data_IF_449215614716
#
_entry.id   IF_449215614716
#
_cell.length_a   1.000
_cell.length_b   1.000
_cell.length_c   1.000
_cell.angle_alpha   90.00
_cell.angle_beta   90.00
_cell.angle_gamma   90.00
#
_symmetry.space_group_name_H-M   'P 1'
#
loop_
_entity.id
_entity.type
_entity.pdbx_description
1 polymer ?
#
# COMPACT_ATOMS: atom_id res chain seq x y z
N UNK A 1 11.69 14.02 -13.93
CA UNK A 1 10.31 15.15 -13.34
C UNK A 1 10.71 16.38 -12.96
N UNK A 2 10.19 17.30 -14.48
CA UNK A 2 10.10 18.70 -14.45
C UNK A 2 8.70 18.99 -13.00
N UNK A 3 8.59 19.84 -12.41
CA UNK A 3 7.33 20.84 -12.40
C UNK A 3 6.18 19.92 -12.52
N UNK A 4 6.40 20.76 -14.21
CA UNK A 4 4.99 20.74 -15.14
C UNK A 4 4.89 18.78 -15.65
N UNK A 5 5.36 18.06 -15.68
CA UNK A 5 5.67 16.83 -15.92
C UNK A 5 4.51 16.29 -14.99
N UNK A 6 5.08 16.80 -13.73
CA UNK A 6 4.35 15.77 -12.50
C UNK A 6 3.36 16.51 -11.83
N UNK A 7 2.76 17.94 -12.27
CA UNK A 7 1.21 18.20 -12.16
C UNK A 7 0.57 16.87 -13.16
N UNK A 8 0.98 17.29 -14.77
CA UNK A 8 0.30 16.54 -15.53
C UNK A 8 -0.12 15.14 -15.36
N UNK A 9 0.91 14.48 -14.35
CA UNK A 9 1.04 13.13 -14.12
C UNK A 9 0.35 13.11 -12.77
N UNK A 10 0.27 14.23 -11.85
CA UNK A 10 -0.88 13.99 -10.92
C UNK A 10 -2.25 14.05 -11.35
N UNK A 11 -2.28 14.97 -12.19
CA UNK A 11 -3.79 14.84 -13.08
C UNK A 11 -4.14 13.75 -14.02
N UNK A 12 -3.08 12.98 -14.23
CA UNK A 12 -3.65 11.73 -15.05
C UNK A 12 -3.84 10.68 -14.30
N UNK A 13 -3.10 10.81 -12.72
CA UNK A 13 -3.38 9.74 -11.79
C UNK A 13 -4.79 9.96 -11.13
N UNK A 14 -5.09 11.53 -10.81
CA UNK A 14 -6.74 11.20 -10.69
C UNK A 14 -7.61 10.37 -11.43
N UNK A 15 -7.66 10.72 -12.57
CA UNK A 15 -8.27 10.15 -13.69
C UNK A 15 -8.21 8.55 -13.51
N UNK A 16 -7.13 8.42 -13.88
CA UNK A 16 -7.07 6.42 -13.43
C UNK A 16 -7.64 6.13 -12.09
N UNK A 17 -7.36 6.57 -11.03
CA UNK A 17 -8.17 6.46 -9.89
C UNK A 17 -9.35 6.94 -9.52
N UNK A 18 -9.90 7.79 -10.23
CA UNK A 18 -11.12 8.05 -10.38
C UNK A 18 -12.39 6.71 -11.29
N UNK A 19 -11.56 6.60 -12.05
CA UNK A 19 -12.13 5.31 -12.49
C UNK A 19 -12.25 4.13 -11.85
N UNK A 20 -11.20 3.54 -11.39
CA UNK A 20 -10.61 2.96 -10.81
C UNK A 20 -11.60 2.55 -9.03
N UNK A 21 -12.14 3.59 -8.98
CA UNK A 21 -13.50 3.78 -7.96
C UNK A 21 -14.08 3.29 -7.84
N UNK A 22 -15.14 3.52 -9.79
CA UNK A 22 -16.25 3.61 -10.08
C UNK A 22 -16.41 1.92 -10.07
N UNK A 23 -15.37 1.38 -11.05
CA UNK A 23 -15.22 -0.10 -11.17
C UNK A 23 -14.81 -0.93 -9.97
N UNK A 24 -14.65 -0.37 -8.76
CA UNK A 24 -15.06 -0.75 -7.11
C UNK A 24 -16.57 -0.75 -6.52
N UNK A 25 -16.99 -0.20 -7.51
CA UNK A 25 -18.34 0.49 -7.01
C UNK A 25 -18.24 1.67 -5.75
N UNK A 26 -17.38 2.31 -5.92
CA UNK A 26 -17.16 3.43 -4.85
C UNK A 26 -17.44 4.48 -5.88
N UNK A 27 -17.35 5.99 -5.42
CA UNK A 27 -17.94 7.21 -5.55
C UNK A 27 -16.78 7.37 -6.46
N UNK A 28 -16.66 8.09 -7.85
CA UNK A 28 -15.85 8.79 -8.37
C UNK A 28 -14.99 9.70 -8.00
N UNK A 29 -15.25 10.50 -6.80
CA UNK A 29 -14.82 11.73 -5.84
C UNK A 29 -13.74 10.96 -4.73
N UNK A 30 -14.15 9.50 -4.70
CA UNK A 30 -12.86 8.97 -3.81
C UNK A 30 -11.83 8.57 -4.63
N UNK A 31 -11.30 8.67 -5.68
CA UNK A 31 -10.24 8.57 -6.67
C UNK A 31 -9.49 9.65 -6.41
N UNK A 32 -10.27 11.06 -6.45
CA UNK A 32 -9.49 12.58 -6.53
C UNK A 32 -8.82 12.24 -4.91
N UNK A 33 -10.08 12.29 -4.35
CA UNK A 33 -9.53 12.45 -2.43
C UNK A 33 -8.09 11.58 -2.13
N UNK A 34 -8.29 10.59 -2.67
CA UNK A 34 -7.43 9.70 -2.65
C UNK A 34 -5.40 10.45 -2.80
N UNK A 35 -5.83 11.00 -3.80
CA UNK A 35 -4.30 11.62 -4.58
C UNK A 35 -4.15 12.77 -3.78
N UNK A 36 -5.35 13.78 -3.52
CA UNK A 36 -5.00 15.11 -2.78
C UNK A 36 -4.77 14.61 -1.38
N UNK A 37 -5.22 13.92 -0.47
CA UNK A 37 -4.90 13.30 0.84
C UNK A 37 -3.33 12.57 0.96
N UNK A 38 -3.47 11.48 -0.03
CA UNK A 38 -2.26 10.31 0.71
C UNK A 38 -1.41 10.02 -0.59
N UNK A 39 -0.88 10.80 -1.46
CA UNK A 39 0.12 10.92 -2.50
C UNK A 39 0.20 12.06 -2.87
N UNK A 40 2.12 12.09 -2.44
CA UNK A 40 3.00 13.11 -3.19
C UNK A 40 3.61 12.69 -4.59
N UNK A 41 3.19 13.79 -5.33
CA UNK A 41 4.26 13.65 -6.74
C UNK A 41 5.09 14.69 -6.49
N UNK A 42 6.33 14.22 -6.14
CA UNK A 42 7.53 14.96 -6.06
C UNK A 42 8.65 15.64 -7.71
N UNK A 43 8.62 16.49 -7.92
CA UNK A 43 9.52 17.17 -8.77
C UNK A 43 10.87 16.21 -8.70
N UNK A 44 11.62 16.11 -9.48
CA UNK A 44 13.50 15.75 -9.23
C UNK A 44 14.14 17.31 -8.96
N UNK A 45 14.09 17.68 -7.31
CA UNK A 45 15.19 18.53 -7.73
C UNK A 45 16.64 18.32 -8.07
N UNK A 46 17.10 18.88 -8.76
CA UNK A 46 18.41 19.57 -9.40
C UNK A 46 19.37 18.22 -8.27
N UNK A 47 20.39 17.78 -8.48
CA UNK A 47 21.16 16.83 -7.57
C UNK A 47 22.56 17.52 -7.56
N UNK A 48 22.19 18.81 -7.06
CA UNK A 48 23.31 19.51 -6.58
C UNK A 48 23.37 19.37 -5.16
N UNK A 49 24.23 17.97 -4.81
CA UNK A 49 24.96 18.10 -3.73
C UNK A 49 24.47 16.51 -2.71
N UNK A 50 24.11 15.68 -3.63
CA UNK A 50 24.57 13.87 -3.57
C UNK A 50 25.85 13.93 -3.04
N UNK A 51 26.21 13.37 -1.80
CA UNK A 51 27.90 12.83 -1.77
C UNK A 51 27.33 11.05 -1.67
N UNK A 52 28.33 11.04 -2.94
CA UNK A 52 28.30 9.58 -3.12
C UNK A 52 29.54 8.79 -2.23
N UNK A 53 28.71 8.01 -1.04
CA UNK A 53 29.11 7.66 -0.38
C UNK A 53 29.53 5.97 -0.61
N UNK A 54 31.04 5.83 -1.46
CA UNK A 54 31.44 4.55 -1.62
C UNK A 54 31.05 3.55 -3.20
N UNK A 55 31.51 2.79 -3.57
CA UNK A 55 31.03 2.14 -5.02
C UNK A 55 30.23 1.06 -4.41
N UNK A 56 29.72 0.31 -3.55
CA UNK A 56 28.82 -0.70 -3.29
C UNK A 56 27.37 0.04 -2.51
N UNK A 57 26.97 1.44 -2.27
CA UNK A 57 26.02 1.84 -1.98
C UNK A 57 25.14 1.80 -3.29
N UNK A 58 24.32 0.70 -3.27
CA UNK A 58 23.38 0.60 -4.40
C UNK A 58 22.59 2.21 -4.22
N UNK A 59 22.48 2.59 -5.40
CA UNK A 59 22.01 3.98 -5.49
C UNK A 59 20.32 3.92 -5.36
N UNK A 60 19.45 3.64 -4.27
CA UNK A 60 18.49 4.17 -4.14
C UNK A 60 17.85 5.35 -4.88
N UNK A 61 17.05 5.16 -5.96
CA UNK A 61 16.53 6.03 -6.08
C UNK A 61 15.77 6.33 -5.88
N UNK A 62 15.74 7.74 -4.70
CA UNK A 62 14.12 8.21 -4.08
C UNK A 62 12.87 8.07 -5.09
N UNK A 63 11.96 7.97 -4.84
CA UNK A 63 10.73 7.66 -5.96
C UNK A 63 10.58 9.08 -5.70
N UNK A 64 9.62 9.22 -7.01
CA UNK A 64 9.37 10.80 -7.57
C UNK A 64 7.77 10.77 -6.72
N UNK A 65 7.66 9.41 -6.18
CA UNK A 65 6.04 9.00 -5.70
C UNK A 65 6.03 8.88 -4.34
N UNK A 66 5.42 9.35 -3.43
CA UNK A 66 5.25 9.22 -1.73
C UNK A 66 3.76 8.93 -1.91
N UNK A 67 3.74 8.23 -1.12
CA UNK A 67 2.14 7.41 -0.74
C UNK A 67 2.47 7.64 0.37
N UNK A 68 1.57 8.05 1.41
CA UNK A 68 0.99 7.70 2.87
C UNK A 68 0.16 6.51 3.25
N UNK A 69 1.05 5.70 3.55
CA UNK A 69 -0.26 4.25 3.69
C UNK A 69 -0.79 3.86 5.06
N UNK A 70 0.25 4.70 6.05
CA UNK A 70 -0.94 4.94 7.08
C UNK A 70 -1.94 5.43 7.24
N UNK A 71 -1.65 6.76 6.45
CA UNK A 71 -3.08 8.08 6.29
C UNK A 71 -3.89 6.94 5.91
N UNK A 72 -3.82 6.07 4.81
CA UNK A 72 -4.66 5.39 3.94
C UNK A 72 -5.14 4.45 4.91
N UNK A 73 -5.06 3.76 5.60
CA UNK A 73 -5.15 2.84 6.02
C UNK A 73 -6.39 3.09 6.88
N UNK A 74 -5.75 3.86 7.54
CA UNK A 74 -6.55 5.06 8.74
C UNK A 74 -7.76 5.42 8.26
N UNK A 75 -7.67 6.26 7.02
CA UNK A 75 -8.89 6.84 6.41
C UNK A 75 -9.90 5.98 5.75
N UNK A 76 -9.41 4.67 5.48
CA UNK A 76 -10.13 3.45 4.80
C UNK A 76 -11.18 2.65 6.30
N UNK A 77 -10.42 2.77 7.51
CA UNK A 77 -11.17 2.53 8.27
C UNK A 77 -12.53 3.06 8.41
N UNK A 78 -11.91 4.53 8.74
CA UNK A 78 -12.88 5.75 9.05
C UNK A 78 -14.05 5.71 7.97
N UNK A 79 -13.85 5.42 7.18
CA UNK A 79 -14.91 5.37 5.67
C UNK A 79 -15.53 4.22 5.54
N UNK A 80 -15.37 3.32 6.31
CA UNK A 80 -15.83 2.10 6.79
C UNK A 80 -16.72 1.84 7.65
N UNK A 81 -16.12 2.67 8.56
CA UNK A 81 -17.08 2.64 9.63
C UNK A 81 -18.73 3.94 10.04
N UNK A 82 -18.14 4.44 8.33
CA UNK A 82 -19.18 5.38 8.14
C UNK A 82 -20.44 4.74 7.10
N UNK A 83 -19.85 3.38 6.24
CA UNK A 83 -20.67 2.91 5.58
C UNK A 83 -20.90 1.25 5.94
N UNK A 84 -22.45 0.87 5.71
CA UNK A 84 -22.65 -0.39 6.49
C UNK A 84 -22.41 -1.51 5.75
N UNK A 85 -21.35 -1.13 4.66
CA UNK A 85 -21.39 -2.43 3.96
C UNK A 85 -19.99 -3.00 4.24
N UNK A 86 -19.66 -4.15 4.59
CA UNK A 86 -18.47 -4.53 4.95
C UNK A 86 -17.48 -5.19 3.62
N UNK A 87 -17.90 -5.13 2.43
CA UNK A 87 -17.15 -5.26 1.26
C UNK A 87 -16.89 -3.80 0.75
N UNK A 88 -17.10 -2.23 0.90
CA UNK A 88 -16.62 -1.04 0.51
C UNK A 88 -15.75 -0.56 1.50
N UNK A 89 -15.24 -1.28 2.53
CA UNK A 89 -14.27 -1.46 3.29
C UNK A 89 -12.76 -1.91 2.65
N UNK A 90 -12.97 -3.37 2.25
CA UNK A 90 -12.23 -4.16 1.27
C UNK A 90 -12.10 -3.21 -0.22
N UNK A 91 -12.80 -3.00 -0.54
CA UNK A 91 -12.67 -2.24 -1.92
C UNK A 91 -11.86 -1.44 -1.75
N UNK A 92 -12.15 -0.37 -0.46
CA UNK A 92 -11.33 0.92 -0.30
C UNK A 92 -9.85 0.74 -0.13
N UNK A 93 -9.61 -0.30 0.81
CA UNK A 93 -8.15 -0.84 0.85
C UNK A 93 -7.61 -1.36 -0.27
N UNK A 94 -8.25 -2.09 -1.03
CA UNK A 94 -7.97 -2.67 -2.34
C UNK A 94 -7.53 -1.71 -3.29
N UNK A 95 -8.44 -0.43 -3.63
CA UNK A 95 -8.44 0.73 -4.36
C UNK A 95 -6.52 1.68 -4.08
N UNK A 96 -7.22 1.28 -2.94
CA UNK A 96 -5.56 2.39 -2.31
C UNK A 96 -4.01 1.77 -2.68
N UNK A 97 -4.77 0.42 -2.48
CA UNK A 97 -2.68 -0.34 -2.48
C UNK A 97 -2.57 -0.23 -3.88
N UNK A 98 -4.05 -0.74 -4.67
CA UNK A 98 -4.19 -0.99 -6.45
C UNK A 98 -3.21 0.85 -7.02
N UNK A 99 -3.87 1.75 -5.94
CA UNK A 99 -3.18 2.92 -6.65
C UNK A 99 -1.36 3.24 -6.35
N UNK A 100 -1.17 2.65 -4.95
CA UNK A 100 -0.01 2.27 -4.82
C UNK A 100 1.16 1.61 -5.95
N UNK A 101 0.42 0.70 -6.38
CA UNK A 101 0.80 0.20 -7.65
C UNK A 101 0.83 0.66 -8.93
N UNK A 102 -0.12 1.32 -9.40
CA UNK A 102 -0.27 1.91 -10.41
C UNK A 102 0.89 2.50 -10.56
N UNK A 103 1.48 3.31 -9.93
CA UNK A 103 1.88 4.00 -9.83
C UNK A 103 3.91 3.82 -10.18
N UNK A 104 4.05 2.44 -10.04
CA UNK A 104 4.82 1.48 -10.38
C UNK A 104 5.25 1.22 -11.52
N UNK A 105 4.32 1.52 -12.33
CA UNK A 105 3.70 0.82 -13.82
C UNK A 105 4.03 -0.70 -14.50
N UNK A 106 4.44 -1.45 -13.02
CA UNK A 106 4.94 -2.76 -12.94
C UNK A 106 4.18 -3.98 -12.97
N UNK A 107 2.79 -3.62 -12.14
CA UNK A 107 1.92 -4.50 -11.72
C UNK A 107 0.89 -4.50 -12.07
N UNK A 108 -0.28 -4.92 -12.93
CA UNK A 108 -1.40 -5.40 -12.73
C UNK A 108 -1.71 -6.72 -11.46
N UNK A 109 -1.30 -6.15 -10.26
CA UNK A 109 -1.81 -7.29 -9.43
C UNK A 109 -2.80 -6.87 -8.30
N UNK A 110 -3.80 -7.23 -8.85
CA UNK A 110 -5.11 -7.11 -7.36
C UNK A 110 -4.79 -7.85 -6.62
N UNK A 111 -4.65 -6.92 -5.59
CA UNK A 111 -4.59 -7.69 -3.58
C UNK A 111 -5.58 -8.55 -3.92
N UNK A 112 -5.16 -9.96 -3.04
CA UNK A 112 -6.47 -10.62 -2.89
C UNK A 112 -7.05 -10.44 -1.35
N UNK A 113 -8.48 -10.93 -1.08
CA UNK A 113 -8.72 -10.45 0.17
C UNK A 113 -7.42 -10.74 1.26
N UNK A 114 -6.94 -11.80 1.21
CA UNK A 114 -5.87 -12.74 2.07
C UNK A 114 -4.84 -11.39 2.24
N UNK A 115 -4.33 -10.80 1.34
CA UNK A 115 -3.57 -9.86 1.34
C UNK A 115 -3.93 -8.36 2.10
N UNK A 116 -5.16 -8.17 1.83
CA UNK A 116 -6.07 -6.78 2.24
C UNK A 116 -5.87 -7.47 3.70
N UNK A 117 -6.38 -8.28 4.48
CA UNK A 117 -6.50 -8.93 5.65
C UNK A 117 -5.16 -8.95 6.24
N UNK A 118 -4.14 -9.54 6.10
CA UNK A 118 -2.63 -9.44 6.55
C UNK A 118 -2.26 -7.76 6.79
N UNK A 119 -2.37 -7.37 5.53
CA UNK A 119 -1.83 -5.48 6.54
C UNK A 119 -3.14 -5.05 7.19
N UNK A 120 -4.50 -5.09 7.37
CA UNK A 120 -5.43 -4.57 7.97
C UNK A 120 -4.84 -5.73 9.41
N UNK A 121 -4.43 -6.44 9.98
CA UNK A 121 -4.15 -6.68 11.03
C UNK A 121 -2.70 -6.54 11.16
N UNK A 122 -1.93 -6.53 10.36
CA UNK A 122 -0.75 -5.67 10.85
C UNK A 122 -0.65 -4.02 11.55
N UNK A 123 -1.93 -3.36 10.73
CA UNK A 123 -2.18 -2.17 10.98
C UNK A 123 -2.82 -1.79 12.45
N UNK A 124 -3.32 -3.13 12.25
CA UNK A 124 -4.46 -3.40 13.92
C UNK A 124 -3.37 -3.42 14.81
N UNK A 125 -2.38 -4.30 15.05
CA UNK A 125 -1.49 -4.48 16.29
C UNK A 125 -0.33 -3.31 15.98
N UNK A 126 -0.47 -2.19 14.79
CA UNK A 126 0.46 -0.98 15.62
C UNK A 126 1.54 -1.88 14.82
N UNK A 127 2.06 -2.61 13.77
CA UNK A 127 3.25 -3.14 13.52
C UNK A 127 4.22 -2.00 12.42
N UNK A 128 4.22 -1.14 13.00
CA UNK A 128 4.70 0.01 12.06
C UNK A 128 6.24 0.44 12.86
N UNK A 129 6.31 0.37 14.03
CA UNK A 129 7.76 0.32 14.72
C UNK A 129 8.08 -0.70 15.29
N UNK A 130 7.56 -1.32 16.61
CA UNK A 130 7.62 -2.31 16.93
C UNK A 130 7.84 -3.68 16.33
N UNK A 131 7.24 -3.83 14.88
CA UNK A 131 6.99 -4.74 14.15
C UNK A 131 6.14 -6.23 15.05
N UNK A 132 5.52 -7.00 14.49
CA UNK A 132 4.48 -8.46 14.98
C UNK A 132 5.72 -9.56 14.75
N UNK A 133 5.76 -10.60 15.62
CA UNK A 133 6.47 -12.23 15.84
C UNK A 133 5.53 -12.54 14.83
N UNK A 134 6.56 -12.91 13.55
CA UNK A 134 5.79 -14.05 12.45
C UNK A 134 4.97 -14.72 12.83
N UNK A 135 5.42 -15.83 13.65
CA UNK A 135 5.02 -17.55 13.83
C UNK A 135 3.47 -16.75 14.85
N UNK A 136 3.11 -16.15 15.97
CA UNK A 136 2.22 -16.00 16.58
C UNK A 136 1.03 -15.08 15.64
N UNK A 137 1.66 -13.81 14.63
CA UNK A 137 0.78 -13.31 13.30
C UNK A 137 0.30 -14.62 12.63
N UNK A 138 0.94 -15.21 12.13
CA UNK A 138 0.48 -16.01 10.82
C UNK A 138 -0.67 -17.13 11.46
N UNK A 139 -0.69 -17.70 13.00
CA UNK A 139 -1.76 -18.23 13.64
C UNK A 139 -3.05 -17.27 13.79
N UNK A 140 -2.47 -15.99 14.28
CA UNK A 140 -3.80 -15.15 14.19
C UNK A 140 -4.69 -15.03 13.29
N UNK A 141 -3.71 -14.95 11.81
CA UNK A 141 -4.32 -14.73 10.50
C UNK A 141 -4.94 -15.87 10.07
N UNK A 142 -4.72 -17.13 10.46
CA UNK A 142 -5.61 -18.13 10.07
C UNK A 142 -7.14 -18.10 10.88
N UNK A 143 -6.96 -18.21 12.32
CA UNK A 143 -8.03 -17.82 13.32
C UNK A 143 -9.09 -16.85 12.45
N UNK A 144 -8.59 -15.76 12.19
CA UNK A 144 -9.28 -14.52 11.92
C UNK A 144 -9.87 -14.60 10.33
N UNK A 145 -9.46 -15.36 9.65
CA UNK A 145 -9.66 -15.68 8.17
C UNK A 145 -11.06 -16.77 8.50
N UNK A 146 -10.51 -17.77 9.42
CA UNK A 146 -11.61 -18.75 9.56
C UNK A 146 -12.65 -18.15 10.05
N UNK A 147 -12.52 -16.93 11.13
CA UNK A 147 -14.01 -16.34 11.56
C UNK A 147 -14.56 -15.75 10.70
N UNK A 148 -14.20 -15.29 9.62
CA UNK A 148 -14.48 -14.00 9.24
C UNK A 148 -14.99 -14.59 7.46
N UNK A 149 -14.31 -15.38 7.00
CA UNK A 149 -14.55 -15.83 5.55
C UNK A 149 -15.34 -17.23 5.87
N UNK A 150 -15.15 -17.83 6.97
CA UNK A 150 -15.55 -19.18 7.36
C UNK A 150 -14.78 -20.44 6.59
N UNK A 151 -13.68 -20.22 6.34
CA UNK A 151 -12.51 -20.59 5.25
C UNK A 151 -11.27 -20.71 6.27
N UNK A 152 -10.78 -22.25 5.81
CA UNK A 152 -9.34 -22.96 6.31
C UNK A 152 -8.22 -21.59 5.04
N UNK A 153 -7.18 -21.20 6.03
CA UNK A 153 -6.14 -20.68 5.36
C UNK A 153 -4.74 -21.55 5.74
N UNK A 154 -3.87 -22.23 4.94
CA UNK A 154 -3.00 -22.44 5.00
C UNK A 154 -2.00 -21.56 5.60
N UNK A 155 -0.71 -22.16 6.23
CA UNK A 155 0.12 -21.42 6.85
C UNK A 155 1.29 -21.29 5.09
N UNK A 156 0.91 -21.62 4.61
CA UNK A 156 2.17 -21.37 3.29
C UNK A 156 1.81 -20.46 2.31
N UNK A 157 0.02 -20.49 2.17
CA UNK A 157 -0.49 -19.70 1.60
C UNK A 157 -0.63 -17.89 2.35
N UNK A 158 -0.60 -17.86 3.53
CA UNK A 158 -0.05 -16.74 4.77
C UNK A 158 1.62 -16.14 4.27
N UNK A 159 2.50 -17.49 3.73
CA UNK A 159 3.81 -16.90 4.14
C UNK A 159 3.92 -16.12 2.32
N UNK A 160 3.36 -17.33 1.59
CA UNK A 160 3.40 -16.30 0.15
C UNK A 160 2.35 -14.88 -0.15
N UNK A 161 1.78 -14.51 0.58
CA UNK A 161 1.30 -13.34 0.66
C UNK A 161 2.20 -12.32 1.48
N UNK A 162 2.34 -12.59 2.63
CA UNK A 162 3.60 -12.05 3.20
C UNK A 162 5.05 -11.56 2.48
N UNK A 163 5.63 -12.69 1.83
CA UNK A 163 6.71 -12.66 1.12
C UNK A 163 6.21 -11.61 -0.35
N UNK A 164 5.04 -11.15 -1.30
CA UNK A 164 4.79 -10.69 -2.26
C UNK A 164 4.32 -9.24 -1.43
N UNK A 165 4.27 -9.06 -0.23
CA UNK A 165 3.62 -7.96 0.84
C UNK A 165 5.43 -6.97 0.45
N UNK A 166 6.20 -8.05 0.76
CA UNK A 166 7.79 -7.81 1.37
C UNK A 166 8.23 -6.68 -0.37
N UNK A 167 7.89 -7.99 -1.53
CA UNK A 167 8.50 -7.35 -2.60
C UNK A 167 7.72 -6.44 -3.16
N UNK A 168 6.22 -5.62 -2.94
CA UNK A 168 6.20 -4.56 -3.25
C UNK A 168 6.02 -3.61 -1.98
N UNK A 169 7.35 -4.11 -0.97
CA UNK A 169 7.83 -2.56 -0.43
C UNK A 169 6.65 -2.22 0.59
N UNK A 170 5.36 -2.88 0.43
CA UNK A 170 4.27 -2.60 2.02
C UNK A 170 5.22 -3.04 3.31
N UNK A 171 5.39 -4.28 3.19
CA UNK A 171 5.95 -4.83 4.39
C UNK A 171 7.35 -5.55 4.59
N UNK A 172 8.13 -5.13 5.75
CA UNK A 172 9.73 -5.82 5.58
C UNK A 172 9.59 -6.67 6.93
N UNK A 173 10.62 -7.37 6.80
CA UNK A 173 10.88 -8.14 7.96
C UNK A 173 12.56 -7.80 8.09
N UNK A 174 12.56 -8.20 9.58
CA UNK A 174 13.42 -8.42 10.39
C UNK A 174 13.80 -9.11 11.70
N UNK A 175 14.20 -9.79 12.33
CA UNK A 175 14.51 -11.21 13.18
C UNK A 175 13.36 -11.40 13.78
N UNK A 176 12.97 -12.35 12.43
CA UNK A 176 11.31 -13.08 13.03
C UNK A 176 9.90 -11.81 13.27
N UNK A 177 10.24 -10.33 12.88
CA UNK A 177 9.38 -9.81 12.97
C UNK A 177 8.87 -9.31 11.95
N UNK A 178 7.45 -9.15 11.81
CA UNK A 178 7.13 -8.43 10.44
C UNK A 178 7.03 -7.08 10.60
N UNK A 179 7.30 -5.99 10.13
CA UNK A 179 6.75 -4.41 9.98
C UNK A 179 6.05 -4.31 8.59
N UNK A 180 4.85 -3.23 8.96
CA UNK A 180 4.29 -2.52 7.78
C UNK A 180 4.99 -1.39 7.53
N UNK A 181 4.81 -0.74 6.40
CA UNK A 181 5.86 0.55 5.75
C UNK A 181 4.98 1.81 6.45
N UNK A 182 5.22 3.24 6.92
CA UNK A 182 3.97 4.05 6.92
C UNK A 182 3.91 4.39 5.37
N UNK A 183 5.03 4.22 4.71
CA UNK A 183 5.44 4.94 3.12
C UNK A 183 5.69 4.07 2.54
N UNK A 184 4.99 4.21 0.94
CA UNK A 184 5.22 3.20 -0.35
C UNK A 184 5.85 4.16 -1.00
N UNK A 185 6.98 3.97 -1.89
CA UNK A 185 7.52 5.06 -2.59
C UNK A 185 7.54 4.18 -4.03
N UNK A 186 7.10 5.17 -5.10
CA UNK A 186 7.10 4.80 -6.27
C UNK A 186 7.80 5.46 -6.99
N UNK A 187 8.31 5.11 -8.55
CA UNK A 187 9.57 5.71 -9.45
C UNK A 187 8.48 6.14 -10.80
N UNK A 188 8.29 7.56 -11.11
CA UNK A 188 7.87 7.10 -12.98
C UNK A 188 9.15 7.11 -13.28
N UNK A 189 9.17 6.17 -14.56
CA UNK A 189 10.42 6.47 -15.18
C UNK A 189 10.08 8.03 -16.30
#
# INVERSE_FOLDING_TARGET
>A
MTRKEAMEYNDSLKKELEQAALQCGLEESVGTYIVDNFITVLPETSRKGMIFLGEDSASYKAGNIKIDLKKVVIAGLEFAASVSKPESVFNYIQLIIVSAFFIGKSVKQELSRLETYVIYLLHKKGAYDAGVEEGLFISEVQEWYQQKEGKAVDRDDIVDVMNNLYRIKVADFNDGNIYLKEHVWGTVK
#
